data_IF_403881969794
#
_entry.id   IF_403881969794
#
_cell.length_a   1.000
_cell.length_b   1.000
_cell.length_c   1.000
_cell.angle_alpha   90.00
_cell.angle_beta   90.00
_cell.angle_gamma   90.00
#
_symmetry.space_group_name_H-M   'P 1'
#
loop_
_entity.id
_entity.type
_entity.pdbx_description
1 polymer ?
#
# COMPACT_ATOMS: atom_id res chain seq x y z
N UNK A 1 18.76 -12.03 -0.96
CA UNK A 1 17.69 -12.61 -1.36
C UNK A 1 16.52 -12.50 -0.84
N UNK A 2 15.54 -11.56 -1.69
CA UNK A 2 14.55 -10.97 -0.84
C UNK A 2 12.99 -12.22 -1.22
N UNK A 3 12.54 -12.59 -0.42
CA UNK A 3 10.90 -13.36 -0.83
C UNK A 3 10.17 -12.65 -0.58
N UNK A 4 8.92 -12.17 -1.42
CA UNK A 4 7.97 -11.45 -1.17
C UNK A 4 6.69 -11.87 -1.64
N UNK A 5 5.59 -11.76 -1.56
CA UNK A 5 4.28 -11.77 -2.74
C UNK A 5 3.75 -10.55 -2.69
N UNK A 6 4.60 -9.75 -2.71
CA UNK A 6 3.84 -7.90 -3.09
C UNK A 6 4.51 -7.32 -4.23
N UNK A 7 3.25 -7.41 -4.80
CA UNK A 7 3.63 -7.29 -6.14
C UNK A 7 4.70 -5.83 -6.90
N UNK A 8 4.36 -4.81 -5.96
CA UNK A 8 5.23 -3.63 -5.99
C UNK A 8 6.46 -4.11 -6.08
N UNK A 9 6.75 -4.77 -5.43
CA UNK A 9 7.95 -5.34 -4.79
C UNK A 9 8.97 -6.01 -5.77
N UNK A 10 7.95 -6.78 -6.66
CA UNK A 10 8.35 -7.76 -7.46
C UNK A 10 8.53 -6.94 -9.00
N UNK A 11 7.45 -6.09 -9.17
CA UNK A 11 7.47 -5.50 -10.43
C UNK A 11 8.85 -4.37 -10.06
N UNK A 12 9.24 -3.90 -9.39
CA UNK A 12 10.43 -2.76 -9.19
C UNK A 12 11.70 -3.60 -8.99
N UNK A 13 11.78 -4.68 -9.27
CA UNK A 13 13.23 -5.85 -9.31
C UNK A 13 13.07 -6.08 -10.76
N UNK A 14 11.88 -6.33 -11.84
CA UNK A 14 12.50 -6.53 -13.03
C UNK A 14 12.78 -5.30 -13.89
N UNK A 15 13.80 -5.23 -14.73
CA UNK A 15 14.48 -4.75 -15.69
C UNK A 15 14.68 -5.70 -16.79
N UNK A 16 14.65 -5.17 -18.01
CA UNK A 16 14.83 -5.46 -19.25
C UNK A 16 16.13 -4.99 -20.02
N UNK A 17 16.38 -5.75 -21.04
CA UNK A 17 17.31 -4.56 -21.45
C UNK A 17 17.25 -3.77 -22.84
N UNK A 18 15.87 -4.35 -23.12
CA UNK A 18 15.34 -3.72 -24.50
C UNK A 18 14.58 -2.83 -24.28
N UNK A 19 15.30 -1.31 -24.47
CA UNK A 19 14.61 -0.64 -23.89
C UNK A 19 12.90 0.09 -24.50
N UNK A 20 12.26 -0.35 -25.42
CA UNK A 20 11.04 -1.00 -25.67
C UNK A 20 10.46 -1.48 -24.64
N UNK A 21 10.49 -2.65 -24.79
CA UNK A 21 10.15 -3.70 -23.30
C UNK A 21 10.53 -3.54 -22.38
N UNK A 22 11.32 -2.71 -21.88
CA UNK A 22 11.02 -1.73 -20.46
C UNK A 22 10.61 -0.69 -20.75
N UNK A 23 9.85 -0.02 -21.10
CA UNK A 23 9.12 1.11 -20.85
C UNK A 23 7.80 0.05 -20.91
N UNK A 24 7.00 -0.64 -21.44
CA UNK A 24 6.36 -1.16 -20.85
C UNK A 24 6.11 -1.99 -19.03
N UNK A 25 7.59 -2.07 -18.62
CA UNK A 25 7.54 -2.43 -17.55
C UNK A 25 7.75 -1.15 -16.67
N UNK A 26 8.32 -0.14 -16.83
CA UNK A 26 8.02 1.12 -16.10
C UNK A 26 6.64 1.40 -15.93
N UNK A 27 5.59 1.58 -17.17
CA UNK A 27 4.33 1.69 -16.90
C UNK A 27 3.79 0.63 -16.17
N UNK A 28 3.74 -0.75 -15.67
CA UNK A 28 3.27 -1.61 -15.02
C UNK A 28 3.56 -1.26 -13.56
N UNK A 29 5.36 -0.89 -13.41
CA UNK A 29 5.58 -0.17 -12.08
C UNK A 29 5.10 1.13 -11.33
N UNK A 30 4.40 2.14 -12.49
CA UNK A 30 3.64 3.27 -12.14
C UNK A 30 2.63 2.63 -11.62
N UNK A 31 1.65 1.46 -12.36
CA UNK A 31 0.21 1.46 -11.86
C UNK A 31 0.40 0.64 -10.62
N UNK A 32 1.31 -0.46 -10.08
CA UNK A 32 1.21 -0.96 -9.02
C UNK A 32 2.01 0.07 -8.31
N UNK A 33 2.57 1.07 -7.94
CA UNK A 33 3.35 1.74 -6.89
C UNK A 33 1.87 2.92 -6.81
N UNK A 34 1.39 3.40 -7.72
CA UNK A 34 -0.05 4.08 -7.56
C UNK A 34 -0.71 3.43 -6.99
N UNK A 35 -1.04 2.15 -7.25
CA UNK A 35 -1.83 1.27 -6.30
C UNK A 35 -1.41 1.46 -5.02
N UNK A 36 -0.42 0.92 -4.57
CA UNK A 36 0.30 1.13 -3.57
C UNK A 36 0.28 2.43 -2.44
N UNK A 37 0.60 3.41 -2.76
CA UNK A 37 0.38 4.67 -2.41
C UNK A 37 -1.39 4.93 -2.18
N UNK A 38 -2.23 4.74 -2.62
CA UNK A 38 -3.37 5.01 -2.96
C UNK A 38 -4.17 4.17 -2.05
N UNK A 39 -3.82 3.12 -2.20
CA UNK A 39 -5.08 1.78 -1.49
C UNK A 39 -4.30 0.68 -0.61
N UNK A 40 -2.81 0.51 -0.56
CA UNK A 40 -2.06 -0.16 0.41
C UNK A 40 -1.91 -1.45 -0.06
N UNK A 41 -2.90 -1.71 -0.86
CA UNK A 41 -2.98 -3.47 -1.19
C UNK A 41 -3.43 -3.89 -2.90
N UNK A 42 -3.91 -4.94 -2.86
CA UNK A 42 -4.14 -4.68 -4.59
C UNK A 42 -2.94 -4.76 -5.24
N UNK A 43 -1.58 -4.62 -5.28
CA UNK A 43 -0.49 -4.16 -6.23
C UNK A 43 -0.45 -5.08 -7.89
N UNK A 44 -0.56 -6.55 -6.81
CA UNK A 44 -0.81 -7.50 -7.83
C UNK A 44 -1.53 -7.71 -8.56
N UNK A 45 -2.89 -7.62 -8.12
CA UNK A 45 -3.75 -7.48 -9.32
C UNK A 45 -4.35 -5.92 -9.85
N UNK A 46 -3.55 -5.07 -9.51
CA UNK A 46 -3.37 -4.21 -10.84
C UNK A 46 -2.70 -4.35 -11.72
N UNK A 47 -1.54 -5.23 -11.59
CA UNK A 47 -0.43 -5.52 -12.34
C UNK A 47 -1.20 -6.35 -13.23
N UNK A 48 -2.09 -7.33 -13.06
CA UNK A 48 -2.79 -8.34 -14.14
C UNK A 48 -3.56 -7.64 -14.55
N UNK A 49 -4.56 -6.53 -14.14
CA UNK A 49 -5.75 -5.44 -14.78
C UNK A 49 -4.79 -5.19 -15.85
N UNK A 50 -3.90 -4.38 -15.61
CA UNK A 50 -3.37 -3.69 -16.73
C UNK A 50 -2.76 -4.29 -17.48
N UNK A 51 -2.44 -5.70 -17.70
CA UNK A 51 -2.17 -6.10 -18.78
C UNK A 51 -2.81 -7.02 -19.30
N UNK A 52 -4.17 -7.42 -18.98
CA UNK A 52 -5.44 -7.83 -19.42
C UNK A 52 -6.32 -6.86 -20.20
N UNK A 53 -6.20 -5.94 -19.43
CA UNK A 53 -6.48 -4.30 -20.56
C UNK A 53 -5.96 -4.16 -21.83
N UNK A 54 -4.26 -3.78 -21.41
CA UNK A 54 -3.71 -3.79 -22.32
C UNK A 54 -3.43 -4.86 -23.86
N UNK A 55 -3.44 -6.36 -23.95
CA UNK A 55 -3.69 -7.21 -24.64
C UNK A 55 -5.05 -7.31 -25.32
N UNK A 56 -6.16 -7.49 -24.37
CA UNK A 56 -7.54 -7.08 -24.93
C UNK A 56 -7.99 -5.78 -25.76
N UNK A 57 -7.19 -4.95 -25.32
CA UNK A 57 -7.08 -3.75 -25.84
C UNK A 57 -6.61 -3.68 -27.54
N UNK A 58 -5.56 -4.11 -27.33
CA UNK A 58 -4.78 -4.06 -28.48
C UNK A 58 -5.53 -4.79 -29.67
N UNK A 59 -6.06 -6.68 -29.04
CA UNK A 59 -6.52 -7.20 -30.03
C UNK A 59 -8.26 -6.61 -30.57
N UNK A 60 -9.19 -5.63 -29.63
CA UNK A 60 -9.88 -4.99 -30.04
C UNK A 60 -9.82 -3.87 -31.24
N UNK A 61 -8.37 -2.68 -30.83
CA UNK A 61 -7.98 -1.73 -31.55
C UNK A 61 -7.52 -2.40 -33.02
N UNK A 62 -7.16 -3.77 -33.26
CA UNK A 62 -7.07 -4.23 -34.81
C UNK A 62 -8.11 -4.21 -35.65
N UNK A 63 -8.99 -4.71 -35.04
CA UNK A 63 -10.31 -4.45 -36.05
C UNK A 63 -11.13 -4.02 -36.16
N UNK A 64 -10.75 -2.39 -35.02
CA UNK A 64 -12.15 -1.47 -35.27
C UNK A 64 -11.73 -0.61 -36.38
N UNK A 65 -12.83 -0.01 -37.05
CA UNK A 65 -12.92 1.10 -37.94
C UNK A 65 -12.15 2.28 -37.02
N UNK A 66 -12.71 2.81 -35.99
CA UNK A 66 -12.79 3.93 -35.09
C UNK A 66 -11.93 3.59 -33.55
N UNK A 67 -10.82 3.75 -33.71
CA UNK A 67 -9.69 3.36 -32.64
C UNK A 67 -9.66 4.24 -31.67
N UNK A 68 -10.22 5.51 -32.03
CA UNK A 68 -10.02 6.93 -30.60
C UNK A 68 -11.49 6.21 -30.29
N UNK A 69 -12.27 6.11 -30.88
CA UNK A 69 -13.71 5.92 -29.99
C UNK A 69 -14.00 4.64 -29.17
N UNK A 70 -13.16 3.46 -29.49
CA UNK A 70 -12.85 2.64 -28.85
C UNK A 70 -12.11 2.91 -27.75
N UNK A 71 -10.88 3.36 -27.80
CA UNK A 71 -10.11 3.78 -26.23
C UNK A 71 -10.66 5.17 -25.27
N UNK A 72 -11.90 5.87 -26.44
CA UNK A 72 -12.78 6.94 -25.35
C UNK A 72 -14.29 5.65 -24.57
N UNK A 73 -14.56 4.45 -24.75
CA UNK A 73 -15.52 3.94 -24.79
C UNK A 73 -14.70 2.98 -23.12
N UNK A 74 -13.56 2.69 -23.24
CA UNK A 74 -12.77 1.96 -22.38
C UNK A 74 -12.40 3.20 -21.09
N UNK A 75 -12.23 4.19 -21.37
CA UNK A 75 -12.24 5.11 -20.73
C UNK A 75 -13.32 5.48 -19.55
N UNK A 76 -14.65 5.22 -20.27
CA UNK A 76 -15.96 5.60 -19.83
C UNK A 76 -16.89 4.64 -19.03
N UNK A 77 -16.53 3.11 -19.75
CA UNK A 77 -16.51 2.15 -19.08
C UNK A 77 -16.20 1.93 -17.78
N UNK A 78 -14.50 2.14 -17.95
CA UNK A 78 -13.85 2.17 -16.60
C UNK A 78 -14.33 2.67 -15.17
N UNK A 79 -15.10 4.06 -15.79
CA UNK A 79 -16.22 4.71 -14.52
C UNK A 79 -17.23 4.23 -14.33
N UNK A 80 -18.09 3.85 -15.10
CA UNK A 80 -19.05 2.77 -15.06
C UNK A 80 -18.45 1.88 -13.81
N UNK A 81 -17.27 1.23 -14.49
CA UNK A 81 -17.49 -0.04 -13.30
C UNK A 81 -16.93 0.37 -12.17
N UNK A 82 -15.90 1.51 -12.10
CA UNK A 82 -15.74 2.29 -10.28
C UNK A 82 -16.59 2.68 -9.60
N UNK A 83 -17.79 3.21 -10.63
CA UNK A 83 -19.01 3.66 -9.92
C UNK A 83 -19.58 2.67 -9.45
N UNK A 84 -19.71 1.28 -9.90
CA UNK A 84 -20.21 0.39 -9.53
C UNK A 84 -19.91 -0.28 -8.40
N UNK A 85 -18.49 -0.57 -8.18
CA UNK A 85 -17.59 -0.89 -7.05
C UNK A 85 -18.10 -0.06 -5.97
N UNK A 86 -18.29 1.59 -6.21
CA UNK A 86 -18.28 2.21 -5.04
C UNK A 86 -19.57 1.95 -4.20
N UNK A 87 -20.34 1.86 -5.03
CA UNK A 87 -22.08 1.15 -4.74
C UNK A 87 -22.06 0.11 -3.89
N UNK A 88 -21.36 -0.64 -4.32
CA UNK A 88 -21.24 -1.95 -3.69
C UNK A 88 -20.25 -2.27 -2.26
N UNK A 89 -19.66 -0.89 -2.03
CA UNK A 89 -18.78 -0.85 -0.93
C UNK A 89 -19.04 -1.18 0.12
N UNK A 90 -18.71 -1.13 1.60
CA UNK A 90 -19.26 -1.25 2.79
C UNK A 90 -18.27 -1.17 3.80
N UNK A 91 -18.85 -0.19 5.09
CA UNK A 91 -17.93 0.40 5.57
C UNK A 91 -17.08 -0.93 6.44
N UNK A 92 -15.88 -1.32 6.99
CA UNK A 92 -15.54 -2.41 7.87
C UNK A 92 -16.08 -2.05 8.99
N UNK A 93 -17.02 -3.27 9.74
CA UNK A 93 -17.04 -3.03 10.98
C UNK A 93 -16.07 -3.76 11.99
N UNK A 94 -16.09 -3.71 13.02
CA UNK A 94 -15.14 -3.75 14.10
C UNK A 94 -14.67 -5.73 14.15
N UNK A 95 -15.86 -6.27 13.72
CA UNK A 95 -16.36 -7.71 13.48
C UNK A 95 -15.34 -8.12 12.36
N UNK A 96 -14.84 -7.23 11.56
CA UNK A 96 -14.75 -7.53 10.30
C UNK A 96 -13.45 -7.05 9.73
N UNK A 97 -12.98 -6.44 10.89
CA UNK A 97 -11.40 -5.70 11.11
C UNK A 97 -10.19 -6.98 11.01
N UNK A 98 -10.67 -8.06 11.77
CA UNK A 98 -10.05 -9.19 12.06
C UNK A 98 -9.40 -9.66 10.36
N UNK A 99 -10.75 -9.78 9.88
CA UNK A 99 -10.44 -10.78 8.16
C UNK A 99 -9.78 -9.72 7.19
N UNK A 100 -10.12 -8.28 7.41
CA UNK A 100 -9.38 -7.41 6.14
C UNK A 100 -7.93 -7.10 6.68
N UNK A 101 -7.27 -7.32 7.76
CA UNK A 101 -6.45 -7.61 8.21
C UNK A 101 -5.83 -8.80 8.06
N UNK A 102 -5.88 -9.81 8.58
CA UNK A 102 -5.78 -11.13 8.09
C UNK A 102 -5.47 -11.45 6.14
N UNK A 103 -6.45 -10.68 5.61
CA UNK A 103 -6.34 -10.87 4.22
C UNK A 103 -5.06 -9.88 3.36
N UNK A 104 -4.96 -8.75 4.20
CA UNK A 104 -3.50 -7.91 4.34
C UNK A 104 -2.37 -8.39 4.92
N UNK A 105 -2.72 -9.14 5.67
CA UNK A 105 -1.25 -9.70 5.97
C UNK A 105 -1.39 -11.59 5.69
N UNK A 106 -1.65 -11.35 4.26
CA UNK A 106 -1.74 -12.52 3.38
C UNK A 106 -1.71 -14.02 3.61
N UNK A 107 -3.31 -13.86 4.48
CA UNK A 107 -3.91 -15.08 5.36
C UNK A 107 -2.38 -15.15 6.30
N UNK A 108 -2.00 -14.70 6.91
CA UNK A 108 -1.08 -15.14 8.22
C UNK A 108 -2.30 -14.41 9.28
N UNK A 109 -3.34 -15.43 10.19
CA UNK A 109 -3.92 -14.59 11.25
C UNK A 109 -3.23 -14.23 12.19
N UNK A 110 -2.25 -14.33 12.25
CA UNK A 110 -1.01 -14.20 13.55
C UNK A 110 -1.51 -12.48 13.44
N UNK A 111 -0.61 -12.36 11.95
CA UNK A 111 0.01 -10.66 12.03
C UNK A 111 -1.47 -9.71 11.75
N UNK A 112 -2.74 -10.55 11.13
CA UNK A 112 -3.67 -10.48 10.99
C UNK A 112 -4.36 -9.93 12.10
N UNK A 113 -4.13 -10.33 13.79
CA UNK A 113 -4.79 -10.32 14.63
C UNK A 113 -3.64 -9.50 15.86
N UNK A 114 -2.96 -9.31 15.34
CA UNK A 114 -2.12 -8.20 16.19
C UNK A 114 -2.57 -6.48 15.29
N UNK A 115 -2.96 -6.86 14.12
CA UNK A 115 -2.83 -5.20 13.88
C UNK A 115 -4.60 -5.34 13.85
N UNK A 116 -5.42 -6.03 13.85
CA UNK A 116 -6.92 -5.76 14.28
C UNK A 116 -6.79 -5.12 15.80
N UNK A 117 -6.09 -6.11 16.94
CA UNK A 117 -5.65 -5.82 18.15
C UNK A 117 -5.59 -4.53 17.71
N UNK A 118 -4.32 -4.12 17.11
CA UNK A 118 -3.87 -2.81 17.46
C UNK A 118 -4.56 -1.52 17.31
N UNK A 119 -5.40 -1.54 16.34
CA UNK A 119 -6.63 -0.63 15.44
C UNK A 119 -7.70 -0.56 16.61
N UNK A 120 -8.31 -1.64 17.23
CA UNK A 120 -9.29 -1.60 18.20
C UNK A 120 -8.57 -0.90 19.66
N UNK A 121 -7.22 -0.98 19.89
CA UNK A 121 -6.77 -0.07 21.35
C UNK A 121 -6.69 0.78 20.55
N UNK A 122 -6.14 1.58 19.69
CA UNK A 122 -5.52 3.05 19.26
C UNK A 122 -6.74 3.65 18.86
N UNK A 123 -8.52 3.20 18.54
CA UNK A 123 -9.20 3.56 17.42
C UNK A 123 -9.33 3.99 16.75
N UNK A 124 -9.99 4.63 15.56
CA UNK A 124 -10.43 4.89 14.24
C UNK A 124 -9.47 6.57 13.72
N UNK A 125 -8.58 6.98 14.89
CA UNK A 125 -7.83 8.25 14.67
C UNK A 125 -6.54 8.01 14.81
N UNK A 126 -6.57 6.68 15.49
CA UNK A 126 -5.14 6.25 15.64
C UNK A 126 -3.75 6.35 14.58
N UNK A 127 -2.89 6.39 14.80
CA UNK A 127 -1.74 5.91 13.89
C UNK A 127 -0.69 4.95 14.01
N UNK A 128 -0.59 4.36 13.01
CA UNK A 128 -0.14 3.10 13.03
C UNK A 128 0.91 2.98 12.30
N UNK A 129 1.83 2.69 13.02
CA UNK A 129 3.79 2.63 11.87
C UNK A 129 4.05 1.48 12.22
N UNK A 130 4.97 0.80 11.48
CA UNK A 130 5.09 -0.66 11.22
C UNK A 130 7.03 -0.57 11.51
N UNK A 131 7.32 -0.86 12.26
CA UNK A 131 8.93 -1.26 12.48
C UNK A 131 9.61 -2.55 12.94
N UNK A 132 10.95 -2.78 12.50
CA UNK A 132 11.44 -3.84 12.74
C UNK A 132 11.67 -3.80 14.58
N UNK A 133 11.26 -5.04 15.33
CA UNK A 133 11.48 -5.29 16.56
C UNK A 133 12.77 -5.78 17.11
N UNK A 134 13.15 -5.43 17.91
CA UNK A 134 14.41 -5.49 18.46
C UNK A 134 14.50 -6.53 19.31
N UNK A 135 13.83 -7.64 19.38
CA UNK A 135 13.68 -8.96 20.06
C UNK A 135 13.15 -10.02 18.96
N UNK A 136 12.35 -11.19 19.23
CA UNK A 136 12.32 -11.98 18.38
C UNK A 136 11.19 -12.29 18.20
N UNK A 137 10.37 -11.43 19.22
CA UNK A 137 8.45 -11.76 19.06
C UNK A 137 7.92 -10.37 18.07
N UNK A 138 6.69 -10.60 17.73
CA UNK A 138 6.75 -9.85 16.64
C UNK A 138 4.94 -9.09 17.62
N UNK A 139 4.28 -8.28 17.93
CA UNK A 139 4.12 -7.38 18.90
C UNK A 139 3.38 -5.80 18.44
N UNK A 140 2.69 -5.35 19.86
CA UNK A 140 2.69 -3.86 19.18
C UNK A 140 2.65 -2.96 20.90
N UNK A 141 3.31 -1.94 20.72
CA UNK A 141 3.27 -1.16 21.50
C UNK A 141 2.42 0.07 21.42
N UNK A 142 1.52 0.97 22.29
CA UNK A 142 1.19 2.28 22.44
C UNK A 142 1.66 2.95 22.84
N UNK A 143 1.72 4.39 22.52
CA UNK A 143 2.00 5.84 22.71
C UNK A 143 1.45 6.37 22.62
N UNK A 144 1.78 7.54 23.68
CA UNK A 144 0.75 8.47 23.78
C UNK A 144 1.54 9.49 23.05
N UNK A 145 0.97 10.24 22.00
CA UNK A 145 1.60 10.93 21.01
C UNK A 145 1.47 10.96 19.25
N UNK A 146 2.91 11.49 19.06
CA UNK A 146 3.11 11.23 17.51
C UNK A 146 4.73 10.75 17.69
N UNK A 147 5.05 10.01 17.14
CA UNK A 147 6.41 9.32 17.10
C UNK A 147 7.02 9.89 15.81
N UNK A 148 8.25 11.03 15.66
CA UNK A 148 8.26 11.43 14.51
C UNK A 148 9.74 10.63 14.13
N UNK A 149 10.38 10.19 13.01
CA UNK A 149 11.42 9.19 12.86
C UNK A 149 12.57 10.27 12.18
N UNK A 150 12.82 11.89 13.63
CA UNK A 150 13.84 11.99 12.98
C UNK A 150 14.67 13.00 14.37
N UNK A 151 15.53 12.76 14.26
CA UNK A 151 16.85 13.29 15.42
C UNK A 151 16.64 14.59 15.23
N UNK A 152 17.18 15.09 16.87
CA UNK A 152 17.27 16.19 17.34
C UNK A 152 18.01 17.19 15.87
N UNK A 153 17.93 18.47 15.28
CA UNK A 153 18.72 19.30 14.66
C UNK A 153 20.10 19.37 15.14
N UNK A 154 20.37 19.75 16.89
CA UNK A 154 21.49 19.31 17.18
C UNK A 154 21.69 18.69 18.62
N UNK A 155 22.67 17.53 18.41
CA UNK A 155 23.18 16.88 19.74
C UNK A 155 22.99 17.71 21.25
N UNK A 156 22.99 19.33 21.13
CA UNK A 156 23.08 20.68 22.39
C UNK A 156 21.39 20.54 23.01
N UNK A 157 20.28 19.97 21.85
CA UNK A 157 19.02 19.47 22.49
C UNK A 157 18.69 18.30 23.65
N UNK A 158 19.83 17.43 23.43
CA UNK A 158 19.92 16.27 24.60
C UNK A 158 20.06 17.13 26.53
N UNK A 159 19.52 17.03 26.72
CA UNK A 159 18.73 17.32 28.60
C UNK A 159 19.63 16.05 29.13
N UNK A 160 18.79 14.67 29.01
CA UNK A 160 19.32 13.74 29.65
C UNK A 160 20.53 12.72 28.74
N UNK A 161 21.92 12.97 29.26
CA UNK A 161 23.19 12.08 28.64
C UNK A 161 23.08 10.38 28.72
N UNK A 162 22.65 10.08 29.99
CA UNK A 162 22.53 8.69 30.13
C UNK A 162 21.96 8.17 29.28
N UNK A 163 20.28 8.44 28.75
CA UNK A 163 19.65 8.16 27.76
C UNK A 163 19.56 8.56 26.40
N UNK A 164 20.69 9.26 25.98
CA UNK A 164 20.38 10.60 24.61
C UNK A 164 18.92 11.00 24.81
N UNK A 165 18.52 11.35 25.08
CA UNK A 165 16.98 11.94 24.99
C UNK A 165 16.74 13.39 25.52
N UNK A 166 15.96 14.18 24.89
CA UNK A 166 15.76 15.47 24.89
C UNK A 166 13.93 15.37 25.69
N UNK A 167 14.05 15.72 26.86
CA UNK A 167 12.61 15.43 27.62
C UNK A 167 12.06 17.35 27.90
N UNK A 168 10.93 17.80 27.89
CA UNK A 168 10.42 18.77 27.86
C UNK A 168 8.91 18.57 28.55
N UNK A 169 9.02 19.30 29.53
CA UNK A 169 7.51 18.66 30.12
C UNK A 169 7.17 20.31 30.39
N UNK A 170 5.55 20.30 29.90
CA UNK A 170 4.83 21.50 30.08
C UNK A 170 5.37 22.48 28.90
N UNK A 171 5.88 22.41 27.76
CA UNK A 171 5.79 23.12 26.28
C UNK A 171 4.54 23.65 25.97
N UNK A 172 4.60 24.95 26.09
CA UNK A 172 3.84 25.65 24.92
C UNK A 172 4.25 26.15 23.92
#
# INVERSE_FOLDING_TARGET
>A
ITVTKDGVTVAKSIQLLDPVENLAVQMMREAASRTAANAGDGTTTAIVLTEALVRTGIEELEDADNKTQVLRDMVSLTEDVVNNLKKRSRKVSDKKLLDVATISANNDTNVGKIIADTYTSIGKNGIVTVEKAQGSETGFETTNGLKIDRGYSSPLFINNQKKDECIMEDVH
#
